data_IF_234776229850
#
_entry.id   IF_234776229850
#
_cell.length_a   1.000
_cell.length_b   1.000
_cell.length_c   1.000
_cell.angle_alpha   90.00
_cell.angle_beta   90.00
_cell.angle_gamma   90.00
#
_symmetry.space_group_name_H-M   'P 1'
#
loop_
_entity.id
_entity.type
_entity.pdbx_description
1 polymer ?
#
# COMPACT_ATOMS: atom_id res chain seq x y z
N UNK A 1 -17.20 -47.98 -22.83
CA UNK A 1 -16.17 -47.15 -23.49
C UNK A 1 -16.06 -45.41 -22.95
N UNK A 2 -16.39 -44.88 -22.03
CA UNK A 2 -16.87 -43.70 -22.18
C UNK A 2 -15.20 -42.52 -22.14
N UNK A 3 -15.33 -41.50 -23.05
CA UNK A 3 -14.52 -40.47 -23.33
C UNK A 3 -14.92 -39.68 -22.26
N UNK A 4 -13.98 -38.98 -21.62
CA UNK A 4 -14.39 -38.03 -20.74
C UNK A 4 -14.23 -36.38 -21.57
N UNK A 5 -15.38 -35.97 -21.67
CA UNK A 5 -15.11 -34.49 -22.13
C UNK A 5 -14.08 -33.35 -21.50
N UNK A 6 -13.39 -33.18 -21.85
CA UNK A 6 -12.50 -31.82 -21.29
C UNK A 6 -13.16 -31.07 -20.78
N UNK A 7 -12.85 -30.80 -19.06
CA UNK A 7 -13.06 -29.04 -18.56
C UNK A 7 -11.92 -28.21 -19.29
N UNK A 8 -12.81 -27.22 -20.06
CA UNK A 8 -11.48 -26.74 -20.72
C UNK A 8 -11.21 -25.28 -19.71
N UNK A 9 -10.00 -25.74 -18.92
CA UNK A 9 -9.57 -24.53 -18.00
C UNK A 9 -9.37 -23.53 -18.75
N UNK A 10 -10.09 -22.28 -18.69
CA UNK A 10 -9.85 -20.91 -19.20
C UNK A 10 -8.84 -20.16 -19.00
N UNK A 11 -7.64 -19.72 -19.41
CA UNK A 11 -6.22 -19.55 -19.62
C UNK A 11 -6.46 -18.10 -19.13
N UNK A 12 -5.62 -18.06 -17.94
CA UNK A 12 -5.38 -16.83 -16.84
C UNK A 12 -5.92 -15.83 -17.84
N UNK A 13 -5.21 -15.20 -19.35
CA UNK A 13 -5.25 -14.18 -20.27
C UNK A 13 -7.44 -14.39 -20.35
N UNK A 14 -7.74 -14.91 -20.79
CA UNK A 14 -9.41 -15.01 -20.29
C UNK A 14 -10.01 -14.44 -19.50
N UNK A 15 -9.24 -15.26 -18.56
CA UNK A 15 -10.08 -14.75 -16.91
C UNK A 15 -9.63 -13.44 -16.31
N UNK A 16 -8.41 -12.76 -16.88
CA UNK A 16 -7.97 -11.14 -16.98
C UNK A 16 -9.19 -10.27 -17.93
N UNK A 17 -9.31 -10.85 -18.86
CA UNK A 17 -10.16 -10.44 -19.96
C UNK A 17 -11.48 -10.16 -19.70
N UNK A 18 -12.44 -11.14 -18.93
CA UNK A 18 -13.53 -11.33 -18.24
C UNK A 18 -13.43 -10.70 -17.35
N UNK A 19 -12.51 -10.14 -16.53
CA UNK A 19 -12.18 -9.04 -15.43
C UNK A 19 -12.45 -7.85 -15.83
N UNK A 20 -11.46 -7.42 -16.93
CA UNK A 20 -11.89 -6.05 -17.71
C UNK A 20 -12.66 -5.85 -18.02
N UNK A 21 -13.88 -6.80 -18.53
CA UNK A 21 -15.11 -6.43 -18.68
C UNK A 21 -15.94 -6.27 -17.53
N UNK A 22 -15.56 -7.34 -16.71
CA UNK A 22 -16.90 -6.37 -16.03
C UNK A 22 -16.22 -5.63 -14.45
N UNK A 23 -15.21 -5.45 -14.43
CA UNK A 23 -14.71 -4.29 -13.36
C UNK A 23 -13.99 -3.09 -13.94
N UNK A 24 -14.23 -2.81 -15.11
CA UNK A 24 -13.47 -1.31 -16.14
C UNK A 24 -12.21 -1.18 -16.24
N UNK A 25 -11.78 -2.06 -16.53
CA UNK A 25 -9.78 -1.28 -16.98
C UNK A 25 -9.53 -2.11 -18.13
N UNK A 26 -9.58 -2.46 -19.30
CA UNK A 26 -8.59 -2.07 -20.08
C UNK A 26 -7.57 -1.31 -20.16
N UNK A 27 -6.51 -1.67 -19.71
CA UNK A 27 -5.23 -0.78 -20.07
C UNK A 27 -4.61 -1.33 -21.22
N UNK A 28 -4.87 -0.59 -22.50
CA UNK A 28 -4.49 -0.51 -23.68
C UNK A 28 -2.94 -0.05 -23.51
N UNK A 29 -1.74 -0.98 -23.45
CA UNK A 29 -0.44 -0.48 -24.06
C UNK A 29 -0.42 0.19 -25.74
N UNK A 30 -0.61 1.51 -26.15
CA UNK A 30 0.05 1.47 -27.39
C UNK A 30 0.25 3.63 -27.06
N UNK A 31 1.50 3.41 -27.70
CA UNK A 31 1.89 3.25 -28.65
C UNK A 31 2.04 5.25 -29.13
N UNK A 32 3.27 5.39 -29.25
CA UNK A 32 3.40 6.53 -30.14
C UNK A 32 2.70 7.27 -31.28
N UNK A 33 1.85 7.96 -31.19
CA UNK A 33 2.10 8.93 -32.36
C UNK A 33 1.02 10.48 -32.77
N UNK A 34 1.95 11.56 -33.19
CA UNK A 34 1.30 13.10 -33.52
C UNK A 34 0.10 13.38 -34.10
N UNK A 35 -0.92 14.48 -33.65
CA UNK A 35 -0.93 15.52 -34.43
C UNK A 35 -2.48 16.49 -33.46
N UNK A 36 -1.41 17.60 -33.77
CA UNK A 36 -2.19 18.82 -34.09
C UNK A 36 -3.68 19.47 -32.88
N UNK A 37 -2.73 20.32 -32.50
CA UNK A 37 -3.41 21.93 -32.58
C UNK A 37 -4.41 22.28 -32.14
N UNK A 38 -5.55 21.45 -31.57
CA UNK A 38 -6.49 21.76 -30.90
C UNK A 38 -6.54 21.61 -29.21
N UNK A 39 -5.64 21.48 -28.95
CA UNK A 39 -4.85 20.99 -27.22
C UNK A 39 -4.70 22.45 -26.48
N UNK A 40 -4.84 23.58 -26.74
CA UNK A 40 -4.10 24.25 -26.12
C UNK A 40 -5.06 25.38 -25.52
N UNK A 41 -6.54 25.57 -25.77
CA UNK A 41 -7.54 26.20 -24.94
C UNK A 41 -7.57 25.02 -23.86
N UNK A 42 -7.87 23.88 -23.48
CA UNK A 42 -8.26 23.04 -22.60
C UNK A 42 -7.20 22.72 -21.75
N UNK A 43 -5.49 22.98 -22.25
CA UNK A 43 -4.43 22.44 -21.39
C UNK A 43 -4.56 23.65 -20.10
N UNK A 44 -5.39 25.06 -20.52
CA UNK A 44 -5.30 25.88 -19.44
C UNK A 44 -6.29 25.53 -17.90
N UNK A 45 -7.20 24.69 -18.15
CA UNK A 45 -8.08 24.47 -17.35
C UNK A 45 -7.75 23.08 -16.65
N UNK A 46 -7.08 21.97 -16.91
CA UNK A 46 -6.36 20.96 -16.72
C UNK A 46 -5.11 20.82 -15.80
N UNK A 47 -4.57 22.11 -15.80
CA UNK A 47 -3.15 22.16 -14.87
C UNK A 47 -3.58 22.87 -13.57
N UNK A 48 -4.28 22.89 -13.48
CA UNK A 48 -4.97 23.53 -11.87
C UNK A 48 -5.38 22.48 -10.61
N UNK A 49 -5.37 20.97 -10.52
CA UNK A 49 -5.67 20.09 -10.05
C UNK A 49 -4.56 18.97 -9.58
N UNK A 50 -3.12 18.75 -9.83
CA UNK A 50 -2.31 17.99 -9.42
C UNK A 50 -2.03 18.86 -8.16
N UNK A 51 -2.43 19.50 -6.99
CA UNK A 51 -1.67 19.68 -6.17
C UNK A 51 -1.36 18.03 -5.51
N UNK A 52 -0.27 17.67 -5.76
CA UNK A 52 0.03 16.43 -5.09
C UNK A 52 -0.63 15.79 -3.80
N UNK A 53 -1.30 15.83 -3.62
CA UNK A 53 -1.95 15.54 -2.21
C UNK A 53 -1.35 14.74 -1.46
N UNK A 54 -0.65 15.65 -0.33
CA UNK A 54 -0.14 14.92 0.48
C UNK A 54 -0.66 14.02 0.78
N UNK A 55 -0.94 12.49 1.02
CA UNK A 55 -1.87 11.32 1.46
C UNK A 55 -1.57 11.28 2.97
N UNK A 56 -2.00 11.01 3.51
CA UNK A 56 -1.80 10.21 5.21
C UNK A 56 -2.70 9.20 5.17
N UNK A 57 -2.45 8.53 5.81
CA UNK A 57 -3.12 7.25 6.40
C UNK A 57 -4.51 7.07 6.00
N UNK A 58 -5.10 7.92 7.00
CA UNK A 58 -6.79 8.49 6.48
C UNK A 58 -7.24 8.65 5.48
N UNK A 59 -6.79 9.20 4.77
CA UNK A 59 -7.02 9.94 3.31
C UNK A 59 -7.37 8.12 2.59
N UNK A 60 -6.08 7.71 2.84
CA UNK A 60 -6.63 5.93 2.08
C UNK A 60 -7.24 5.44 2.52
N UNK A 61 -7.81 5.73 3.96
CA UNK A 61 -8.66 4.85 4.65
C UNK A 61 -10.07 5.14 3.48
N UNK A 62 -10.01 6.50 3.61
CA UNK A 62 -11.46 7.34 3.47
C UNK A 62 -11.43 6.78 1.85
N UNK A 63 -10.65 6.92 0.70
CA UNK A 63 -10.81 6.66 -0.06
C UNK A 63 -11.02 4.71 -0.42
N UNK A 64 -10.73 4.05 0.20
CA UNK A 64 -10.86 2.32 0.43
C UNK A 64 -12.47 2.40 0.59
N UNK A 65 -13.19 2.97 2.08
CA UNK A 65 -14.66 2.75 1.58
C UNK A 65 -15.13 3.68 0.50
N UNK A 66 -14.74 4.92 0.23
CA UNK A 66 -15.03 5.26 -1.23
C UNK A 66 -15.47 4.11 -2.10
N UNK A 67 -14.47 3.95 -2.45
CA UNK A 67 -14.44 2.53 -3.64
C UNK A 67 -14.96 0.96 -3.11
N UNK A 68 -14.99 0.90 -2.02
CA UNK A 68 -15.92 -0.45 -1.44
C UNK A 68 -17.31 -0.06 -1.45
N UNK A 69 -18.01 1.16 -1.38
CA UNK A 69 -19.39 1.52 -0.95
C UNK A 69 -19.72 1.81 -2.80
N UNK A 70 -18.88 2.02 -3.91
CA UNK A 70 -19.69 2.30 -4.92
C UNK A 70 -20.22 1.24 -5.76
N UNK A 71 -20.57 1.36 -6.82
CA UNK A 71 -22.04 0.54 -7.09
C UNK A 71 -21.42 0.65 -9.12
N UNK A 72 -21.19 -1.22 -9.37
CA UNK A 72 -20.73 -1.67 -8.30
C UNK A 72 -19.18 -1.68 -7.16
N UNK A 73 -18.75 -2.51 -6.38
CA UNK A 73 -18.17 -2.15 -5.61
C UNK A 73 -16.59 -2.55 -5.91
N UNK A 74 -16.00 -1.52 -6.17
CA UNK A 74 -14.26 -1.79 -6.81
C UNK A 74 -13.51 -2.11 -5.96
N UNK A 75 -13.42 -3.46 -5.61
CA UNK A 75 -12.61 -4.39 -4.69
C UNK A 75 -11.01 -4.07 -5.17
N UNK A 76 -10.51 -3.62 -5.89
CA UNK A 76 -8.98 -3.39 -6.56
C UNK A 76 -8.60 -2.12 -6.19
N UNK A 77 -9.47 -1.26 -6.18
CA UNK A 77 -9.15 -0.28 -5.92
C UNK A 77 -9.25 -0.32 -4.37
N UNK A 78 -10.26 -0.97 -3.58
CA UNK A 78 -10.27 -0.66 -1.83
C UNK A 78 -9.14 -1.80 -1.59
N UNK A 79 -8.46 -2.71 -2.10
CA UNK A 79 -7.57 -3.19 -1.68
C UNK A 79 -5.90 -2.39 -1.66
N UNK A 80 -5.98 -1.70 -3.06
CA UNK A 80 -4.77 -0.98 -2.94
C UNK A 80 -4.50 0.23 -2.05
N UNK A 81 -5.57 1.00 -1.52
CA UNK A 81 -6.27 1.98 -0.61
C UNK A 81 -5.92 1.37 0.40
N UNK A 82 -6.36 0.29 1.08
CA UNK A 82 -6.00 -0.13 2.09
C UNK A 82 -4.54 -0.90 2.59
N UNK A 83 -3.60 -1.12 1.54
CA UNK A 83 -2.32 -1.30 1.43
C UNK A 83 -1.38 -0.05 1.66
N UNK A 84 -1.63 1.09 0.88
CA UNK A 84 -1.51 2.49 1.03
C UNK A 84 -1.55 3.01 2.12
N UNK A 85 -2.73 2.90 3.24
CA UNK A 85 -3.02 3.20 4.38
C UNK A 85 -1.86 2.57 5.15
N UNK A 86 -1.58 1.05 5.37
CA UNK A 86 -1.02 0.27 5.73
C UNK A 86 0.72 0.71 5.75
N UNK A 87 1.25 0.93 4.77
CA UNK A 87 2.40 1.09 4.38
C UNK A 87 2.58 2.75 4.53
N UNK A 88 1.97 3.72 4.66
CA UNK A 88 2.31 5.32 5.34
C UNK A 88 2.20 5.15 6.56
N UNK A 89 1.32 4.33 7.60
CA UNK A 89 1.54 4.25 8.66
C UNK A 89 2.58 3.89 9.10
N UNK A 90 3.59 3.03 8.52
CA UNK A 90 4.73 2.78 9.16
C UNK A 90 5.28 3.71 8.85
N UNK A 91 5.44 4.20 7.30
CA UNK A 91 6.33 5.08 6.59
C UNK A 91 6.51 6.17 7.87
N UNK A 92 5.25 6.75 8.43
CA UNK A 92 5.13 7.85 8.95
C UNK A 92 6.24 8.05 10.36
N UNK A 93 5.62 6.40 11.01
CA UNK A 93 6.46 6.28 11.97
C UNK A 93 7.79 6.34 12.21
N UNK A 94 8.71 5.55 11.31
CA UNK A 94 10.21 5.63 10.56
C UNK A 94 10.35 6.89 10.45
N UNK A 95 9.79 7.65 9.40
CA UNK A 95 10.48 9.20 9.49
C UNK A 95 10.23 10.28 10.85
N UNK A 96 9.29 9.88 11.59
CA UNK A 96 9.22 11.02 13.10
C UNK A 96 10.84 9.85 13.64
N UNK A 97 11.52 9.19 12.84
CA UNK A 97 12.42 8.73 13.59
C UNK A 97 13.83 9.02 12.37
N UNK A 98 13.81 9.94 11.78
CA UNK A 98 14.77 10.11 10.36
C UNK A 98 14.64 9.55 9.54
N UNK A 99 13.98 8.18 9.57
CA UNK A 99 14.41 7.21 8.79
C UNK A 99 13.53 7.46 7.56
N UNK A 100 13.64 7.06 6.37
CA UNK A 100 13.08 6.58 5.41
C UNK A 100 13.03 5.08 4.61
N UNK A 101 11.67 4.40 4.90
CA UNK A 101 11.90 3.22 3.90
C UNK A 101 11.11 3.34 2.68
N UNK A 102 12.44 2.07 1.80
CA UNK A 102 11.87 2.46 0.19
C UNK A 102 11.45 1.03 -0.32
N UNK A 103 11.93 -0.03 0.20
CA UNK A 103 11.60 -0.91 -0.35
C UNK A 103 10.58 -1.98 0.52
N UNK A 104 9.96 -3.12 -0.39
CA UNK A 104 8.93 -3.16 0.56
C UNK A 104 9.21 -4.33 1.73
N UNK A 105 10.77 -5.11 1.37
CA UNK A 105 11.34 -6.09 2.50
C UNK A 105 11.82 -5.23 4.08
N UNK A 106 11.93 -3.94 3.43
CA UNK A 106 12.15 -2.75 4.43
C UNK A 106 10.88 -2.82 5.48
N UNK A 107 9.59 -2.31 4.78
CA UNK A 107 8.59 -2.12 5.35
C UNK A 107 8.32 -3.21 6.44
N UNK A 108 8.36 -4.39 5.52
CA UNK A 108 8.26 -5.70 6.62
C UNK A 108 8.77 -5.79 7.58
N UNK A 109 10.15 -5.95 7.93
CA UNK A 109 11.01 -5.67 8.79
C UNK A 109 10.97 -5.17 9.65
N UNK A 110 10.79 -3.29 9.48
CA UNK A 110 10.29 -2.61 10.39
C UNK A 110 9.00 -2.66 10.79
N UNK A 111 8.19 -2.69 10.17
CA UNK A 111 6.83 -2.78 10.80
C UNK A 111 7.04 -4.12 12.12
N UNK A 112 7.74 -5.47 11.73
CA UNK A 112 7.38 -6.33 12.91
C UNK A 112 8.32 -5.99 14.28
N UNK A 113 9.60 -4.78 13.72
CA UNK A 113 10.11 -4.72 14.85
C UNK A 113 9.48 -3.50 15.89
N UNK A 114 8.77 -2.35 14.57
CA UNK A 114 7.83 -1.19 15.73
C UNK A 114 7.15 -2.38 16.34
N UNK A 115 6.06 -3.31 15.79
CA UNK A 115 5.56 -4.08 16.87
C UNK A 115 5.86 -4.59 17.99
N UNK A 116 7.06 -5.57 17.75
CA UNK A 116 7.92 -5.90 18.88
C UNK A 116 7.95 -4.87 19.89
N UNK A 117 8.54 -4.10 19.66
CA UNK A 117 9.20 -2.97 20.79
C UNK A 117 7.81 -1.82 21.11
N UNK A 118 6.83 -1.30 20.54
CA UNK A 118 5.43 -1.09 20.99
C UNK A 118 4.50 -1.76 22.17
N UNK A 119 5.47 -3.13 22.48
CA UNK A 119 4.21 -3.21 23.64
C UNK A 119 3.15 -3.75 23.30
N UNK A 120 2.53 -3.53 22.35
CA UNK A 120 1.16 -3.85 21.68
C UNK A 120 0.78 -5.51 22.52
N UNK A 121 -0.45 -5.89 22.85
CA UNK A 121 -0.57 -7.16 23.73
C UNK A 121 -0.79 -8.32 22.36
N UNK A 122 -1.14 -8.28 21.65
CA UNK A 122 -1.73 -8.72 20.48
C UNK A 122 -0.58 -8.78 19.11
N UNK A 123 0.63 -8.98 19.80
CA UNK A 123 1.63 -9.09 19.00
C UNK A 123 1.39 -9.80 17.62
N UNK A 124 1.00 -11.35 17.98
CA UNK A 124 0.57 -12.15 16.65
C UNK A 124 -0.24 -11.59 15.86
N UNK A 125 -1.66 -11.26 16.68
CA UNK A 125 -2.57 -10.30 15.22
C UNK A 125 -2.05 -9.09 14.89
N UNK A 126 -1.23 -8.26 15.11
CA UNK A 126 -0.45 -7.09 14.90
C UNK A 126 0.35 -7.92 13.09
N UNK A 127 0.70 -8.67 13.32
CA UNK A 127 1.62 -9.87 12.14
C UNK A 127 1.04 -10.15 11.30
N UNK A 128 -0.18 -11.06 11.76
CA UNK A 128 -1.18 -11.13 10.64
C UNK A 128 -2.16 -10.28 10.12
N UNK A 129 -2.12 -9.45 10.22
CA UNK A 129 -2.55 -7.84 9.75
C UNK A 129 -2.17 -7.12 8.93
N UNK A 130 -0.32 -7.12 9.32
CA UNK A 130 0.22 -6.82 7.88
C UNK A 130 0.35 -7.91 7.23
N UNK A 131 0.54 -8.99 7.26
CA UNK A 131 0.96 -10.00 6.44
C UNK A 131 -0.73 -9.87 5.27
N UNK A 132 -2.07 -9.80 6.06
CA UNK A 132 -3.19 -9.61 5.09
C UNK A 132 -3.59 -8.57 4.82
N UNK A 133 -2.68 -6.96 4.79
CA UNK A 133 -2.15 -6.08 3.57
C UNK A 133 -1.23 -6.60 2.57
N UNK A 134 -0.19 -7.17 2.95
CA UNK A 134 0.43 -7.90 1.51
C UNK A 134 -0.25 -8.82 0.98
N UNK A 135 -1.05 -9.69 1.50
CA UNK A 135 -2.27 -10.49 0.40
C UNK A 135 -3.61 -9.72 -0.15
N UNK A 136 -3.97 -8.39 -0.08
CA UNK A 136 -4.90 -7.53 -0.57
C UNK A 136 -3.75 -6.63 -1.82
N UNK A 137 -2.34 -6.19 -1.16
CA UNK A 137 -1.53 -5.85 -2.33
C UNK A 137 -1.47 -6.97 -3.68
N UNK A 138 -1.10 -8.35 -2.96
CA UNK A 138 -1.28 -8.90 -4.29
C UNK A 138 -2.28 -8.97 -4.90
N UNK A 139 -3.85 -9.62 -4.24
CA UNK A 139 -5.20 -9.20 -5.01
C UNK A 139 -4.98 -8.44 -6.15
N UNK A 140 -4.62 -6.97 -5.79
CA UNK A 140 -4.61 -6.04 -7.09
C UNK A 140 -4.09 -6.26 -7.92
N UNK A 141 -2.48 -7.21 -7.89
CA UNK A 141 -2.33 -7.75 -9.44
C UNK A 141 -2.88 -9.03 -9.55
N UNK A 142 -3.83 -9.81 -9.18
CA UNK A 142 -4.47 -10.70 -9.41
C UNK A 142 -3.84 -12.46 -8.79
N UNK A 143 -3.02 -11.92 -8.20
CA UNK A 143 -1.80 -13.04 -7.54
C UNK A 143 -2.70 -13.97 -6.09
N UNK A 144 -3.36 -13.20 -5.72
CA UNK A 144 -4.46 -14.02 -4.97
C UNK A 144 -5.74 -13.77 -4.55
N UNK A 145 -6.58 -14.32 -3.94
CA UNK A 145 -8.27 -14.42 -4.37
C UNK A 145 -8.99 -13.99 -3.04
N UNK A 146 -9.63 -12.97 -3.15
CA UNK A 146 -10.94 -13.23 -1.72
C UNK A 146 -12.11 -13.09 -2.37
N UNK A 147 -12.82 -13.97 -1.21
CA UNK A 147 -14.34 -13.86 -1.12
C UNK A 147 -14.80 -12.70 -0.62
N UNK A 148 -16.08 -12.18 -1.46
CA UNK A 148 -16.68 -10.76 -1.12
C UNK A 148 -16.93 -11.35 0.36
N UNK A 149 -17.42 -12.34 0.92
CA UNK A 149 -17.78 -12.50 2.54
C UNK A 149 -16.77 -12.33 3.27
N UNK A 150 -15.62 -12.63 2.80
CA UNK A 150 -14.35 -12.60 3.83
C UNK A 150 -13.64 -10.92 3.54
N UNK A 151 -13.91 -10.09 2.39
CA UNK A 151 -13.36 -9.06 2.42
C UNK A 151 -13.92 -7.95 2.95
N UNK A 152 -15.06 -8.12 3.43
CA UNK A 152 -15.03 -7.11 5.41
C UNK A 152 -14.48 -7.09 5.87
N UNK A 153 -14.55 -8.28 6.44
CA UNK A 153 -13.79 -9.08 7.83
C UNK A 153 -12.34 -8.49 7.84
N UNK A 154 -11.37 -8.58 6.27
CA UNK A 154 -10.37 -8.69 6.09
C UNK A 154 -9.96 -6.91 6.12
N UNK A 155 -10.92 -6.29 5.65
CA UNK A 155 -10.80 -4.75 5.21
C UNK A 155 -10.63 -4.04 6.69
N UNK A 156 -11.58 -4.49 7.77
CA UNK A 156 -11.72 -4.41 9.02
C UNK A 156 -10.50 -4.47 9.86
N UNK A 157 -9.80 -5.79 9.83
CA UNK A 157 -8.34 -6.25 10.21
C UNK A 157 -7.52 -4.89 9.74
N UNK A 158 -7.24 -4.62 8.52
CA UNK A 158 -6.22 -3.74 8.11
C UNK A 158 -6.59 -2.25 8.55
N UNK A 159 -7.84 -1.70 8.34
CA UNK A 159 -8.25 -0.77 9.46
C UNK A 159 -8.18 -0.70 10.84
N UNK A 160 -7.95 -1.38 11.53
CA UNK A 160 -7.48 -1.89 12.85
C UNK A 160 -5.66 -1.92 13.10
N UNK A 161 -4.83 -2.23 11.89
CA UNK A 161 -3.66 -2.22 12.07
C UNK A 161 -3.14 -0.81 11.80
N UNK A 162 -4.09 -0.09 10.71
CA UNK A 162 -3.76 1.17 10.03
C UNK A 162 -3.89 2.13 11.46
N UNK A 163 -5.14 1.87 12.30
CA UNK A 163 -5.24 2.71 13.56
C UNK A 163 -3.98 2.32 14.64
N UNK A 164 -3.95 1.26 15.11
CA UNK A 164 -3.02 1.02 15.92
C UNK A 164 -1.62 1.54 15.77
N UNK A 165 -1.52 1.27 14.78
CA UNK A 165 0.16 1.64 14.16
C UNK A 165 0.40 3.13 14.11
N UNK A 166 -0.99 4.14 13.81
CA UNK A 166 -0.93 5.37 13.99
C UNK A 166 -0.73 5.64 15.39
N UNK A 167 -1.25 5.16 16.84
CA UNK A 167 -1.16 5.28 18.11
C UNK A 167 0.22 4.67 18.42
N UNK A 168 1.01 3.79 17.82
CA UNK A 168 2.32 3.18 18.36
C UNK A 168 3.39 4.72 19.15
N UNK A 169 3.11 4.94 20.10
CA UNK A 169 4.65 5.66 20.94
C UNK A 169 5.81 5.51 19.96
N UNK A 170 6.36 6.72 19.49
CA UNK A 170 7.23 7.29 18.50
C UNK A 170 8.68 6.73 19.60
N UNK A 171 8.77 6.67 21.03
CA UNK A 171 9.62 6.81 22.13
C UNK A 171 9.77 5.49 22.29
N UNK A 172 8.68 4.53 22.65
CA UNK A 172 8.90 3.27 22.56
C UNK A 172 9.75 2.25 21.57
N UNK A 173 9.37 2.94 20.21
CA UNK A 173 10.34 2.33 19.10
C UNK A 173 11.93 2.95 18.67
N UNK A 174 11.95 3.89 19.42
CA UNK A 174 13.29 4.71 19.70
C UNK A 174 14.25 4.01 20.19
N UNK A 175 13.57 3.68 21.46
CA UNK A 175 14.31 3.08 22.84
C UNK A 175 15.08 1.48 21.87
N UNK A 176 14.30 1.23 21.19
CA UNK A 176 15.30 -0.11 20.61
C UNK A 176 15.75 -0.12 19.30
N UNK A 177 15.55 0.72 18.93
CA UNK A 177 16.48 1.59 17.58
C UNK A 177 17.15 1.11 16.91
N UNK A 178 18.25 1.45 18.10
CA UNK A 178 19.88 1.38 17.81
C UNK A 178 20.21 -0.14 17.94
N UNK A 179 19.45 -0.89 18.70
CA UNK A 179 20.14 -2.61 18.66
C UNK A 179 19.76 -2.92 17.72
N UNK A 180 18.47 -2.87 16.84
CA UNK A 180 18.11 -3.16 16.10
C UNK A 180 18.69 -3.20 14.49
N UNK A 181 19.46 -1.49 14.48
CA UNK A 181 20.15 -1.51 12.84
C UNK A 181 21.35 -1.58 13.33
N UNK A 182 21.93 -2.17 14.79
CA UNK A 182 23.11 -3.15 14.12
C UNK A 182 22.83 -4.51 14.02
N UNK A 183 21.93 -5.68 14.78
CA UNK A 183 21.53 -6.37 13.70
C UNK A 183 21.21 -6.55 12.46
N UNK A 184 21.73 -6.28 11.72
CA UNK A 184 21.39 -5.76 10.47
C UNK A 184 21.05 -7.51 9.20
N UNK A 185 20.29 -8.44 10.06
CA UNK A 185 19.42 -9.02 8.76
C UNK A 185 18.46 -8.49 8.29
N UNK A 186 18.42 -8.92 6.21
CA UNK A 186 17.46 -8.54 5.76
C UNK A 186 16.96 -7.14 5.39
N UNK A 187 17.72 -6.09 5.89
CA UNK A 187 17.77 -4.96 5.03
C UNK A 187 19.40 -4.31 5.01
N UNK A 188 19.34 -2.84 3.84
CA UNK A 188 20.46 -2.85 3.72
C UNK A 188 19.94 -1.10 4.35
N UNK A 189 20.84 -0.34 4.71
CA UNK A 189 21.09 1.01 5.43
C UNK A 189 21.83 1.74 4.75
N UNK A 190 21.49 3.47 4.08
CA UNK A 190 22.77 4.11 4.07
C UNK A 190 22.49 5.69 5.11
N UNK A 191 23.19 6.08 5.50
CA UNK A 191 23.24 6.89 6.30
C UNK A 191 23.70 8.30 5.54
N UNK A 192 23.17 9.56 5.46
CA UNK A 192 23.28 11.02 4.49
C UNK A 192 24.08 11.62 5.64
N UNK A 193 25.33 12.61 4.71
CA UNK A 193 25.85 13.29 5.41
C UNK A 193 24.59 14.87 5.71
N UNK A 194 24.09 14.74 4.96
CA UNK A 194 22.50 15.97 4.84
C UNK A 194 21.04 15.15 5.44
N UNK A 195 20.19 16.23 5.74
CA UNK A 195 18.92 15.83 6.06
C UNK A 195 18.28 15.62 4.44
N UNK A 196 17.00 15.19 4.43
CA UNK A 196 16.13 15.57 3.43
C UNK A 196 15.07 15.51 3.85
N UNK A 197 14.30 16.34 3.18
CA UNK A 197 12.64 16.54 3.39
C UNK A 197 11.78 15.78 2.85
N UNK A 198 10.50 14.69 3.27
CA UNK A 198 9.85 14.28 2.90
C UNK A 198 8.51 14.82 3.10
N UNK A 199 7.82 15.28 2.69
CA UNK A 199 6.09 15.48 2.59
C UNK A 199 5.41 14.48 2.05
N UNK A 200 4.21 14.16 3.43
CA UNK A 200 3.51 13.18 3.84
C UNK A 200 2.40 13.71 4.75
N UNK A 201 0.95 13.50 4.46
CA UNK A 201 0.18 14.35 4.92
C UNK A 201 -0.01 15.37 5.66
N UNK A 202 0.44 16.08 4.79
CA UNK A 202 0.93 18.04 4.97
C UNK A 202 1.82 18.20 5.82
N UNK A 203 2.44 17.31 6.62
CA UNK A 203 3.57 17.81 7.66
C UNK A 203 4.58 17.23 6.38
N UNK A 204 6.18 18.19 7.11
CA UNK A 204 7.23 17.68 6.74
C UNK A 204 7.96 17.16 7.83
N UNK A 205 8.78 15.72 7.19
CA UNK A 205 9.07 15.14 8.04
C UNK A 205 11.14 15.20 7.40
N UNK A 206 12.09 15.58 8.30
CA UNK A 206 13.53 15.32 7.64
C UNK A 206 14.02 14.10 8.15
N UNK A 207 14.73 13.32 7.66
CA UNK A 207 15.49 12.31 7.44
C UNK A 207 16.76 12.48 6.72
N UNK A 208 17.87 11.48 7.49
CA UNK A 208 18.99 10.88 7.31
C UNK A 208 19.65 9.37 7.27
N UNK A 209 18.97 8.82 7.24
CA UNK A 209 18.76 7.47 6.82
C UNK A 209 17.92 7.05 6.09
N UNK A 210 18.36 6.04 4.67
CA UNK A 210 17.30 5.43 4.24
C UNK A 210 17.20 4.13 4.27
N UNK A 211 16.60 2.98 4.36
CA UNK A 211 17.05 2.00 4.59
C UNK A 211 15.51 1.04 3.42
N UNK A 212 16.34 -0.14 2.81
CA UNK A 212 15.64 -0.40 1.71
C UNK A 212 16.30 -2.10 1.41
#
# INVERSE_FOLDING_TARGET
MYKPSGSGQKSQQQILEERAQRFGTKRTHSGIGDTSSRGLELKNQSLRKYEFRVYNPDDFVSDAHLYRNSSPPNLIQTSSKLWLGAVYSVKILFLKLHIKLTSHNALKIFSDFAIDSSRIADYSGMINKWKLAEDMHSYTYGDKFFTLTTFDANMQKILEFIQTFQEIDVMDVRRDLKKFLMNRMGFSFNRLNYYIDARIGGETYSYNIVCG
#
